data_IF_762592482929
#
_entry.id   IF_762592482929
#
_cell.length_a   1.000
_cell.length_b   1.000
_cell.length_c   1.000
_cell.angle_alpha   90.00
_cell.angle_beta   90.00
_cell.angle_gamma   90.00
#
_symmetry.space_group_name_H-M   'P 1'
#
loop_
_entity.id
_entity.type
_entity.pdbx_description
1 polymer ?
#
# COMPACT_ATOMS: atom_id res chain seq x y z
N UNK A 1 6.06 25.65 -2.73
CA UNK A 1 4.63 25.36 -2.33
C UNK A 1 4.16 24.08 -1.71
N UNK A 2 3.73 24.33 -0.85
CA UNK A 2 3.18 23.26 -0.14
C UNK A 2 2.10 22.41 -0.99
N UNK A 3 2.62 21.05 -0.83
CA UNK A 3 1.89 20.18 -1.97
C UNK A 3 0.94 19.81 -1.05
N UNK A 4 -0.33 20.73 -1.17
CA UNK A 4 -1.58 19.79 -0.89
C UNK A 4 -2.02 18.18 -0.79
N UNK A 5 -1.38 17.35 -0.48
CA UNK A 5 -1.47 15.74 -0.69
C UNK A 5 -2.95 16.13 -0.58
N UNK A 6 -3.35 15.43 -1.58
CA UNK A 6 -4.89 15.63 -1.99
C UNK A 6 -5.48 14.17 -0.99
N UNK A 7 -5.88 14.61 -0.09
CA UNK A 7 -6.00 13.69 1.09
C UNK A 7 -7.32 12.86 0.60
N UNK A 8 -7.54 11.63 0.96
CA UNK A 8 -8.23 10.36 0.50
C UNK A 8 -8.73 10.63 1.93
N UNK A 9 -10.44 11.72 1.81
CA UNK A 9 -10.90 11.58 3.42
C UNK A 9 -12.20 10.50 3.49
N UNK A 10 -11.29 9.23 3.75
CA UNK A 10 -11.95 7.83 4.21
C UNK A 10 -10.96 7.24 5.80
N UNK A 11 -11.79 7.25 6.67
CA UNK A 11 -11.02 6.53 7.74
C UNK A 11 -10.80 5.31 7.61
N UNK A 12 -11.53 4.55 6.97
CA UNK A 12 -10.38 3.16 7.06
C UNK A 12 -9.12 3.75 6.29
N UNK A 13 -9.26 4.13 5.19
CA UNK A 13 -7.54 4.62 4.38
C UNK A 13 -6.83 5.30 5.44
N UNK A 14 -7.10 6.22 5.93
CA UNK A 14 -6.48 6.94 6.76
C UNK A 14 -5.85 6.18 8.29
N UNK A 15 -6.71 5.40 8.51
CA UNK A 15 -5.72 4.09 9.47
C UNK A 15 -4.80 3.43 8.94
N UNK A 16 -4.96 2.82 7.64
CA UNK A 16 -3.95 2.05 7.17
C UNK A 16 -3.24 2.91 6.50
N UNK A 17 -3.17 4.20 6.02
CA UNK A 17 -2.19 4.87 5.34
C UNK A 17 -0.81 4.74 6.16
N UNK A 18 -0.72 5.31 7.54
CA UNK A 18 0.24 5.45 8.27
C UNK A 18 0.96 4.29 8.82
N UNK A 19 -0.20 2.79 8.37
CA UNK A 19 1.21 1.50 8.56
C UNK A 19 1.98 1.42 7.54
N UNK A 20 0.96 1.33 6.03
CA UNK A 20 1.70 1.30 4.76
C UNK A 20 2.56 2.41 4.66
N UNK A 21 2.56 3.74 5.01
CA UNK A 21 3.96 4.18 4.83
C UNK A 21 4.94 3.82 5.99
N UNK A 22 4.91 3.43 6.81
CA UNK A 22 5.86 2.57 7.79
C UNK A 22 6.30 1.37 7.15
N UNK A 23 5.58 0.63 6.58
CA UNK A 23 6.28 -0.30 6.45
C UNK A 23 6.89 -0.12 4.54
N UNK A 24 6.46 0.96 4.13
CA UNK A 24 7.13 0.99 2.95
C UNK A 24 8.41 1.73 3.04
N UNK A 25 8.73 2.22 4.16
CA UNK A 25 9.97 2.84 4.64
C UNK A 25 10.74 2.14 5.11
N UNK A 26 10.34 1.15 5.68
CA UNK A 26 10.97 -0.45 6.07
C UNK A 26 11.85 -1.41 4.94
N UNK A 27 11.01 -1.03 3.76
CA UNK A 27 11.37 -1.42 2.38
C UNK A 27 12.25 -0.61 1.84
N UNK A 28 12.31 0.25 1.69
CA UNK A 28 13.43 1.04 1.53
C UNK A 28 14.69 0.87 1.84
N UNK A 29 14.68 1.42 3.64
CA UNK A 29 15.38 1.41 4.60
C UNK A 29 16.62 0.10 4.71
N UNK A 30 15.75 -1.11 4.50
CA UNK A 30 16.59 -2.83 4.10
C UNK A 30 17.50 -2.68 2.77
N UNK A 31 18.42 -3.53 3.59
CA UNK A 31 19.56 -3.79 1.96
C UNK A 31 19.32 -4.87 1.50
N UNK A 32 18.86 -6.08 1.92
CA UNK A 32 18.87 -7.58 1.76
C UNK A 32 17.35 -7.47 1.21
N UNK A 33 17.34 -8.45 0.70
CA UNK A 33 16.30 -8.96 -0.33
C UNK A 33 14.98 -9.95 0.04
N UNK A 34 15.95 -10.56 0.81
CA UNK A 34 14.77 -11.44 1.79
C UNK A 34 14.09 -10.66 3.15
N UNK A 35 14.60 -9.56 3.56
CA UNK A 35 13.78 -8.82 4.49
C UNK A 35 12.87 -7.88 3.74
N UNK A 36 13.55 -7.17 2.54
CA UNK A 36 12.29 -6.35 1.72
C UNK A 36 11.23 -7.22 1.13
N UNK A 37 11.55 -8.66 1.42
CA UNK A 37 9.94 -9.44 0.91
C UNK A 37 9.72 -9.81 1.82
N UNK A 38 9.97 -10.46 3.15
CA UNK A 38 9.28 -10.24 4.22
C UNK A 38 8.34 -8.53 4.30
N UNK A 39 8.68 -7.71 4.44
CA UNK A 39 8.22 -6.40 4.59
C UNK A 39 6.92 -6.00 3.25
N UNK A 40 7.61 -6.56 2.44
CA UNK A 40 6.36 -6.48 1.17
C UNK A 40 5.37 -7.65 1.56
N UNK A 41 5.47 -8.72 2.22
CA UNK A 41 4.52 -9.70 2.21
C UNK A 41 3.58 -9.06 3.17
N UNK A 42 3.87 -8.32 4.21
CA UNK A 42 2.85 -7.39 5.25
C UNK A 42 2.49 -6.41 4.44
N UNK A 43 3.38 -5.59 3.62
CA UNK A 43 2.63 -4.43 2.42
C UNK A 43 1.45 -4.61 1.84
N UNK A 44 1.41 -6.16 1.09
CA UNK A 44 0.50 -6.61 0.86
C UNK A 44 -0.72 -6.85 1.40
N UNK A 45 -0.82 -7.58 2.96
CA UNK A 45 -2.01 -7.74 3.37
C UNK A 45 -3.04 -6.58 4.15
N UNK A 46 -1.95 -5.58 4.49
CA UNK A 46 -2.51 -3.98 5.01
C UNK A 46 -3.38 -3.09 3.33
N UNK A 47 -2.43 -3.67 2.16
CA UNK A 47 -3.49 -2.69 1.23
C UNK A 47 -4.56 -4.27 1.15
N UNK A 48 -4.58 -5.27 0.89
CA UNK A 48 -5.60 -6.05 0.62
C UNK A 48 -6.74 -5.34 1.86
N UNK A 49 -6.08 -4.61 2.78
CA UNK A 49 -7.85 -4.18 3.52
C UNK A 49 -8.64 -2.92 2.90
N UNK A 50 -7.56 -2.26 1.95
CA UNK A 50 -8.04 -1.50 1.46
C UNK A 50 -8.95 -1.75 0.21
N UNK A 51 -8.39 -3.27 -0.95
CA UNK A 51 -8.64 -3.59 -1.57
C UNK A 51 -10.24 -4.02 -1.70
N UNK A 52 -10.31 -4.77 -0.64
CA UNK A 52 -11.45 -5.73 0.02
C UNK A 52 -12.64 -5.19 0.84
N UNK A 53 -12.40 -3.73 0.74
CA UNK A 53 -13.03 -2.95 1.86
C UNK A 53 -14.67 -3.09 1.60
N UNK A 54 -15.57 -3.69 2.72
CA UNK A 54 -17.01 -3.83 2.06
C UNK A 54 -17.89 -2.43 2.11
N UNK A 55 -16.97 -1.46 2.37
CA UNK A 55 -17.81 -0.31 1.80
C UNK A 55 -17.67 0.69 0.92
N UNK A 56 -16.80 -0.08 0.31
CA UNK A 56 -16.21 0.34 -1.39
C UNK A 56 -17.25 0.62 -1.99
N UNK A 57 -17.43 1.83 -2.52
CA UNK A 57 -18.41 2.28 -3.74
C UNK A 57 -17.87 3.20 -5.03
N UNK A 58 -17.90 2.66 -6.01
CA UNK A 58 -17.05 3.10 -7.26
C UNK A 58 -17.77 4.55 -7.72
N UNK A 59 -18.63 5.02 -7.31
CA UNK A 59 -19.59 5.76 -7.40
C UNK A 59 -18.51 7.66 -6.57
N UNK A 60 -17.80 6.98 -5.47
CA UNK A 60 -17.20 8.04 -4.46
C UNK A 60 -15.95 7.86 -4.78
N UNK A 61 -15.31 9.22 -5.43
CA UNK A 61 -14.15 9.78 -5.78
C UNK A 61 -13.33 9.24 -4.75
N UNK A 62 -13.24 9.39 -3.88
CA UNK A 62 -12.42 9.05 -2.13
C UNK A 62 -12.31 7.58 -2.59
N UNK A 63 -13.31 6.97 -2.38
CA UNK A 63 -13.65 5.04 -2.81
C UNK A 63 -12.59 4.46 -3.90
N UNK A 64 -12.49 5.14 -5.13
CA UNK A 64 -11.74 5.31 -6.23
C UNK A 64 -10.76 5.34 -6.44
N UNK A 65 -9.91 6.23 -5.42
CA UNK A 65 -8.58 6.77 -5.50
C UNK A 65 -8.19 6.02 -4.39
N UNK A 66 -8.51 5.62 -3.27
CA UNK A 66 -8.29 4.34 -2.20
C UNK A 66 -7.75 3.27 -2.95
N UNK A 67 -8.81 2.71 -3.79
CA UNK A 67 -8.79 1.53 -4.66
C UNK A 67 -7.69 1.88 -5.33
N UNK A 68 -7.37 2.80 -6.52
CA UNK A 68 -6.47 3.00 -7.59
C UNK A 68 -4.80 3.04 -6.70
N UNK A 69 -4.59 3.42 -6.01
CA UNK A 69 -3.45 3.64 -4.76
C UNK A 69 -3.18 2.22 -4.17
N UNK A 70 -4.43 1.73 -3.52
CA UNK A 70 -4.17 0.75 -3.49
C UNK A 70 -3.69 -0.58 -4.00
N UNK A 71 -4.26 -0.53 -5.46
CA UNK A 71 -4.14 -1.21 -6.15
C UNK A 71 -2.27 -0.98 -6.75
N UNK A 72 -1.99 0.42 -7.03
CA UNK A 72 -0.35 0.49 -7.24
C UNK A 72 0.83 0.05 -6.26
N UNK A 73 0.08 -0.20 -5.39
CA UNK A 73 0.88 -0.39 -4.13
C UNK A 73 0.97 -2.10 -3.92
N UNK A 74 0.29 -2.59 -3.94
CA UNK A 74 -0.12 -4.02 -4.01
C UNK A 74 0.92 -4.32 -5.82
N UNK A 75 0.63 -4.04 -6.59
CA UNK A 75 1.60 -4.20 -7.69
C UNK A 75 3.14 -4.39 -7.58
N UNK A 76 3.45 -2.81 -6.21
CA UNK A 76 4.86 -2.59 -6.07
C UNK A 76 5.69 -3.96 -5.21
N UNK A 77 4.40 -4.05 -3.87
CA UNK A 77 4.57 -5.37 -3.13
C UNK A 77 4.79 -6.92 -3.81
N UNK A 78 3.98 -6.68 -4.97
CA UNK A 78 4.12 -8.17 -5.47
C UNK A 78 5.54 -8.34 -6.72
N UNK A 79 5.99 -7.26 -7.07
CA UNK A 79 7.09 -7.16 -7.93
C UNK A 79 8.41 -7.28 -7.25
N UNK A 80 8.45 -6.65 -5.56
CA UNK A 80 9.58 -6.97 -4.33
C UNK A 80 9.71 -8.43 -3.69
N UNK A 81 8.34 -8.95 -3.92
CA UNK A 81 7.98 -10.36 -3.37
C UNK A 81 8.81 -11.34 -4.58
N UNK A 82 8.19 -11.25 -5.76
CA UNK A 82 8.64 -12.22 -7.00
C UNK A 82 10.39 -11.80 -7.30
N UNK A 83 11.07 -10.42 -7.03
CA UNK A 83 12.29 -10.76 -7.20
C UNK A 83 12.83 -11.35 -5.78
N UNK A 84 12.48 -11.92 -4.80
CA UNK A 84 12.66 -12.33 -3.87
C UNK A 84 13.32 -14.12 -4.65
N UNK A 85 12.77 -14.07 -6.03
CA UNK A 85 12.54 -15.95 -6.64
C UNK A 85 14.11 -15.54 -6.76
N UNK A 86 14.64 -14.33 -7.28
CA UNK A 86 15.89 -14.32 -8.44
C UNK A 86 17.24 -14.63 -7.84
N UNK A 87 16.96 -15.09 -5.89
CA UNK A 87 18.29 -14.40 -5.57
C UNK A 87 18.46 -15.83 -5.30
#
# INVERSE_FOLDING_TARGET
>A
MKEDKAKINCSTFQKQESVIEALTDKINQVKGALEKARFAEELQKEVDVLLFCPDYDKEKLHCESCHFIATLQKKTANLIIEAKKLI
#
